data_IF_916224892457
#
_entry.id   IF_916224892457
#
_cell.length_a   1.000
_cell.length_b   1.000
_cell.length_c   1.000
_cell.angle_alpha   90.00
_cell.angle_beta   90.00
_cell.angle_gamma   90.00
#
_symmetry.space_group_name_H-M   'P 1'
#
loop_
_entity.id
_entity.type
_entity.pdbx_description
1 polymer ?
#
# COMPACT_ATOMS: atom_id res chain seq x y z
N UNK A 1 -7.99 -12.59 5.74
CA UNK A 1 -6.66 -12.24 6.17
C UNK A 1 -5.81 -12.37 7.27
N UNK A 2 -6.35 -12.50 8.38
CA UNK A 2 -5.42 -12.49 9.59
C UNK A 2 -4.58 -14.16 9.64
N UNK A 3 -5.23 -15.40 9.34
CA UNK A 3 -5.01 -16.21 8.86
C UNK A 3 -3.24 -16.37 8.42
N UNK A 4 -3.33 -15.58 7.07
CA UNK A 4 -2.36 -14.92 5.67
C UNK A 4 -1.45 -14.19 6.68
N UNK A 5 -1.24 -13.43 7.01
CA UNK A 5 -0.34 -12.29 8.08
C UNK A 5 0.56 -13.62 8.49
N UNK A 6 -0.42 -13.98 9.82
CA UNK A 6 0.77 -15.17 10.71
C UNK A 6 0.89 -16.18 10.13
N UNK A 7 0.55 -16.86 8.81
CA UNK A 7 1.09 -18.02 8.43
C UNK A 7 2.32 -16.97 7.52
N UNK A 8 2.54 -16.40 6.87
CA UNK A 8 3.71 -15.34 6.09
C UNK A 8 4.62 -15.56 7.52
N UNK A 9 4.17 -14.82 8.47
CA UNK A 9 4.99 -14.26 10.34
C UNK A 9 5.76 -15.84 10.15
N UNK A 10 4.76 -16.92 10.11
CA UNK A 10 5.41 -18.11 10.58
C UNK A 10 6.09 -18.65 9.40
N UNK A 11 6.08 -18.27 8.27
CA UNK A 11 7.18 -18.87 7.58
C UNK A 11 8.67 -17.90 7.54
N UNK A 12 8.59 -16.42 8.07
CA UNK A 12 9.51 -15.72 7.99
C UNK A 12 10.32 -16.47 9.38
N UNK A 13 9.78 -16.35 10.36
CA UNK A 13 10.32 -17.10 11.94
C UNK A 13 10.86 -18.89 11.83
N UNK A 14 10.24 -19.41 11.06
CA UNK A 14 10.78 -20.76 10.14
C UNK A 14 12.01 -20.19 9.90
N UNK A 15 11.84 -20.00 8.60
CA UNK A 15 13.57 -19.74 7.47
C UNK A 15 14.53 -18.95 8.42
N UNK A 16 14.21 -17.58 9.85
CA UNK A 16 14.96 -17.02 10.38
C UNK A 16 15.44 -18.03 11.24
N UNK A 17 14.73 -19.16 11.71
CA UNK A 17 15.04 -20.26 12.88
C UNK A 17 16.55 -21.38 11.89
N UNK A 18 16.29 -21.68 10.98
CA UNK A 18 17.25 -22.84 10.65
C UNK A 18 18.39 -21.88 9.96
N UNK A 19 18.36 -20.66 9.70
CA UNK A 19 19.19 -20.03 9.47
C UNK A 19 19.93 -19.19 9.91
N UNK A 20 20.51 -19.54 11.14
CA UNK A 20 21.01 -18.62 12.40
C UNK A 20 22.41 -19.17 11.82
N UNK A 21 23.26 -18.43 12.59
CA UNK A 21 24.80 -17.93 11.81
C UNK A 21 25.41 -19.44 12.25
N UNK A 22 24.81 -20.18 13.33
CA UNK A 22 25.07 -21.50 14.06
C UNK A 22 24.64 -22.61 13.02
N UNK A 23 23.61 -22.60 12.28
CA UNK A 23 23.41 -23.75 10.84
C UNK A 23 23.93 -23.45 9.75
N UNK A 24 24.42 -21.97 9.49
CA UNK A 24 24.97 -21.51 8.06
C UNK A 24 26.47 -22.03 8.57
N UNK A 25 27.04 -22.27 9.70
CA UNK A 25 28.73 -22.19 10.19
C UNK A 25 29.56 -23.18 8.90
N UNK A 26 29.18 -24.36 8.65
CA UNK A 26 29.66 -24.90 7.15
C UNK A 26 29.36 -24.40 6.50
N UNK A 27 28.44 -23.58 5.56
CA UNK A 27 28.58 -23.22 4.14
C UNK A 27 29.73 -22.10 4.44
N UNK A 28 30.31 -22.31 2.39
CA UNK A 28 31.09 -21.30 2.27
C UNK A 28 30.88 -19.41 2.80
N UNK A 29 32.00 -19.00 2.48
CA UNK A 29 31.18 -17.74 2.61
C UNK A 29 30.84 -16.43 2.03
N UNK A 30 30.14 -17.16 1.02
CA UNK A 30 29.58 -16.99 0.18
C UNK A 30 28.68 -17.14 0.43
N UNK A 31 27.87 -18.34 0.39
CA UNK A 31 26.61 -18.73 0.68
C UNK A 31 26.55 -18.13 2.21
N UNK A 32 27.38 -18.26 2.77
CA UNK A 32 26.56 -17.64 4.22
C UNK A 32 26.57 -15.60 4.27
N UNK A 33 27.06 -15.09 3.12
CA UNK A 33 26.79 -13.46 2.80
C UNK A 33 25.26 -13.60 2.18
N UNK A 34 24.99 -14.79 1.59
CA UNK A 34 23.79 -14.51 0.99
C UNK A 34 22.60 -15.18 1.53
N UNK A 35 22.75 -15.86 2.38
CA UNK A 35 22.35 -16.78 3.32
C UNK A 35 21.56 -15.25 4.31
N UNK A 36 23.04 -14.19 5.03
CA UNK A 36 22.15 -13.43 5.01
C UNK A 36 21.85 -12.37 4.83
N UNK A 37 21.75 -12.01 3.37
CA UNK A 37 20.70 -11.12 3.02
C UNK A 37 19.41 -11.38 3.20
N UNK A 38 19.18 -12.99 3.01
CA UNK A 38 17.60 -13.20 2.70
C UNK A 38 17.38 -13.33 3.91
N UNK A 39 18.44 -13.31 4.86
CA UNK A 39 17.79 -13.20 6.51
C UNK A 39 16.83 -11.77 6.73
N UNK A 40 18.21 -10.87 6.32
CA UNK A 40 17.35 -9.22 6.36
C UNK A 40 16.24 -8.86 5.37
N UNK A 41 15.90 -9.64 4.38
CA UNK A 41 14.43 -9.85 3.49
C UNK A 41 13.44 -10.11 4.39
N UNK A 42 13.56 -11.23 5.06
CA UNK A 42 12.86 -12.22 5.62
C UNK A 42 12.26 -10.99 6.73
N UNK A 43 12.77 -10.72 7.92
CA UNK A 43 13.08 -9.73 8.86
C UNK A 43 12.13 -8.73 8.24
N UNK A 44 12.44 -8.19 6.93
CA UNK A 44 11.61 -7.31 6.55
C UNK A 44 10.31 -7.60 5.86
N UNK A 45 9.88 -8.86 5.57
CA UNK A 45 8.82 -9.36 5.30
C UNK A 45 7.93 -9.59 6.25
N UNK A 46 8.53 -9.87 7.37
CA UNK A 46 7.79 -10.23 9.10
C UNK A 46 6.98 -8.71 9.41
N UNK A 47 8.39 -7.82 9.46
CA UNK A 47 7.88 -6.42 10.38
C UNK A 47 6.64 -5.50 9.16
N UNK A 48 6.63 -6.41 7.91
CA UNK A 48 5.82 -5.88 6.97
C UNK A 48 4.20 -6.64 7.23
N UNK A 49 4.81 -7.77 7.47
CA UNK A 49 3.36 -8.50 7.84
C UNK A 49 2.47 -8.12 9.29
N UNK A 50 3.58 -7.77 10.38
CA UNK A 50 3.23 -7.04 11.46
C UNK A 50 2.42 -5.11 11.35
N UNK A 51 3.27 -4.80 10.50
CA UNK A 51 2.73 -3.42 10.22
C UNK A 51 1.12 -3.81 9.77
N UNK A 52 0.90 -4.81 9.11
CA UNK A 52 -0.19 -4.79 8.49
C UNK A 52 -1.43 -5.69 9.48
N UNK A 53 -0.84 -6.22 10.42
CA UNK A 53 -1.79 -6.84 12.09
C UNK A 53 -2.09 -5.26 12.65
N UNK A 54 -0.66 -4.72 12.53
CA UNK A 54 -1.24 -3.78 13.57
C UNK A 54 -2.12 -2.16 13.01
N UNK A 55 -2.03 -2.01 11.39
CA UNK A 55 -3.37 -1.20 10.70
C UNK A 55 -4.07 -2.45 11.08
N UNK A 56 -4.92 -3.65 10.84
CA UNK A 56 -5.81 -3.95 10.37
C UNK A 56 -6.74 -4.47 12.14
N UNK A 57 -5.82 -4.68 12.51
CA UNK A 57 -6.32 -5.34 13.86
C UNK A 57 -5.87 -4.65 15.13
N UNK A 58 -5.01 -4.13 15.00
CA UNK A 58 -4.25 -3.09 16.30
C UNK A 58 -3.52 -4.29 17.29
N UNK A 59 -3.69 -5.21 17.54
CA UNK A 59 -3.42 -6.66 18.33
C UNK A 59 -3.06 -7.63 17.76
N UNK A 60 -2.30 -8.28 18.35
CA UNK A 60 -1.94 -9.61 17.49
C UNK A 60 -1.08 -10.63 18.63
N UNK A 61 -0.78 -11.55 18.52
CA UNK A 61 0.74 -12.72 19.61
C UNK A 61 1.64 -12.08 19.35
N UNK A 62 2.42 -12.16 20.09
CA UNK A 62 3.85 -11.64 20.08
C UNK A 62 5.24 -13.27 19.51
N UNK A 63 5.26 -13.44 18.41
CA UNK A 63 6.21 -14.32 17.89
C UNK A 63 7.27 -13.96 16.65
N UNK A 64 8.52 -14.52 17.33
CA UNK A 64 9.60 -14.83 16.52
C UNK A 64 10.43 -16.16 15.79
N UNK A 65 11.07 -15.55 15.89
CA UNK A 65 12.41 -16.85 15.55
C UNK A 65 12.72 -18.07 16.85
N UNK A 66 12.57 -17.44 17.75
CA UNK A 66 12.53 -17.93 19.34
C UNK A 66 11.68 -18.22 20.17
N UNK A 67 10.67 -18.01 19.73
CA UNK A 67 9.14 -18.60 19.97
C UNK A 67 9.42 -20.18 20.20
N UNK A 68 8.82 -20.82 20.86
CA UNK A 68 8.65 -22.17 21.15
C UNK A 68 7.32 -22.87 20.22
N UNK A 69 7.76 -23.70 19.15
CA UNK A 69 6.70 -24.29 18.17
C UNK A 69 5.98 -25.44 19.15
N UNK A 70 5.67 -25.41 20.09
CA UNK A 70 5.29 -26.33 20.40
C UNK A 70 4.82 -25.82 22.05
N UNK A 71 3.87 -26.13 22.57
CA UNK A 71 3.69 -26.45 23.89
C UNK A 71 3.17 -24.99 25.10
N UNK A 72 3.19 -24.05 24.07
CA UNK A 72 3.36 -22.41 24.19
C UNK A 72 1.75 -21.27 23.89
N UNK A 73 1.89 -20.59 24.74
CA UNK A 73 1.10 -19.67 24.21
C UNK A 73 1.18 -18.13 24.20
N UNK A 74 1.11 -17.89 22.94
CA UNK A 74 1.99 -16.53 22.37
C UNK A 74 1.33 -15.17 23.33
N UNK A 75 2.00 -14.89 24.74
CA UNK A 75 1.92 -13.24 24.84
C UNK A 75 1.19 -12.26 23.33
N UNK A 76 -0.15 -11.44 23.86
CA UNK A 76 -0.52 -10.23 22.91
C UNK A 76 0.50 -9.13 22.91
N UNK A 77 0.70 -8.94 21.85
CA UNK A 77 0.91 -7.21 21.45
C UNK A 77 -0.13 -6.41 21.50
N UNK A 78 -0.06 -5.07 21.96
CA UNK A 78 -1.04 -4.09 21.71
C UNK A 78 -0.30 -3.32 20.44
N UNK A 79 -1.24 -2.36 20.33
CA UNK A 79 -0.68 -1.42 19.16
C UNK A 79 0.44 -0.78 19.32
N UNK A 80 0.58 -0.06 20.95
CA UNK A 80 2.40 0.16 21.22
C UNK A 80 3.38 -0.95 20.88
N UNK A 81 3.09 -1.69 21.29
CA UNK A 81 4.06 -3.17 21.52
C UNK A 81 4.36 -3.29 19.68
N UNK A 82 2.92 -3.37 19.37
CA UNK A 82 3.33 -3.76 17.72
C UNK A 82 4.08 -2.81 17.18
N UNK A 83 3.93 -1.75 17.54
CA UNK A 83 4.89 -0.55 17.25
C UNK A 83 6.07 -0.38 17.18
N UNK A 84 6.75 -0.50 18.74
CA UNK A 84 7.50 -0.50 19.01
C UNK A 84 8.61 -2.00 18.05
N UNK A 85 8.11 -2.96 18.47
CA UNK A 85 8.05 -3.81 17.89
C UNK A 85 9.33 -3.82 16.26
N UNK A 86 7.67 -3.34 14.85
CA UNK A 86 7.98 -3.30 14.05
C UNK A 86 9.43 -2.48 13.70
N UNK A 87 9.09 -1.01 14.52
CA UNK A 87 10.28 0.17 14.31
C UNK A 87 11.39 -0.71 14.81
N UNK A 88 11.91 -1.38 15.95
CA UNK A 88 13.09 -1.64 15.76
C UNK A 88 13.66 -3.00 15.09
N UNK A 89 12.36 -3.88 14.34
CA UNK A 89 13.06 -4.64 12.89
C UNK A 89 13.44 -3.85 12.33
N UNK A 90 13.07 -2.56 11.67
CA UNK A 90 13.28 -1.95 11.05
C UNK A 90 14.06 -1.26 10.66
N UNK A 91 14.34 -0.58 11.91
CA UNK A 91 15.47 0.42 12.49
C UNK A 91 16.89 -0.45 12.18
N UNK A 92 17.36 -1.73 12.46
CA UNK A 92 17.91 -2.70 12.54
C UNK A 92 18.33 -2.95 11.24
N UNK A 93 17.35 -3.15 10.11
CA UNK A 93 17.72 -3.27 8.91
C UNK A 93 17.98 -2.58 7.79
N UNK A 94 18.37 -0.79 8.23
CA UNK A 94 18.69 -0.12 7.82
C UNK A 94 19.68 0.73 8.83
N UNK A 95 19.90 0.18 9.25
CA UNK A 95 21.68 0.74 10.42
C UNK A 95 22.69 0.59 9.55
N UNK A 96 24.12 1.27 9.34
CA UNK A 96 24.86 1.63 8.45
C UNK A 96 25.90 0.19 9.50
N UNK A 97 26.83 -0.13 8.27
CA UNK A 97 27.56 -0.86 8.92
C UNK A 97 27.39 -2.59 9.70
N UNK A 98 26.26 -2.82 9.69
CA UNK A 98 25.11 -3.70 10.27
C UNK A 98 25.06 -4.99 9.03
N UNK A 99 25.32 -6.47 9.44
CA UNK A 99 25.44 -7.42 9.07
C UNK A 99 24.18 -7.90 8.69
N UNK A 100 23.73 -7.25 9.69
CA UNK A 100 21.94 -7.39 9.38
C UNK A 100 21.19 -6.72 8.68
N UNK A 101 21.63 -5.36 7.90
CA UNK A 101 20.95 -4.73 7.10
C UNK A 101 20.80 -4.88 5.97
N UNK A 102 19.50 -4.52 5.26
CA UNK A 102 19.56 -4.73 4.06
C UNK A 102 20.44 -3.94 2.71
N UNK A 103 20.76 -4.23 1.87
CA UNK A 103 21.06 -3.88 0.75
C UNK A 103 20.78 -2.41 0.26
N UNK A 104 21.72 -1.28 -0.55
CA UNK A 104 21.12 -0.59 -0.46
C UNK A 104 20.03 -0.43 -2.00
N UNK A 105 20.57 -1.14 -2.60
CA UNK A 105 20.11 -1.57 -3.88
C UNK A 105 19.67 -3.58 -4.02
N UNK A 106 18.74 -3.71 -4.77
CA UNK A 106 18.47 -5.18 -4.70
C UNK A 106 17.46 -5.50 -6.06
N UNK A 107 17.22 -6.41 -6.38
CA UNK A 107 16.48 -7.11 -7.45
C UNK A 107 15.29 -6.51 -7.09
N UNK A 108 14.87 -6.08 -8.55
CA UNK A 108 13.13 -5.52 -8.45
C UNK A 108 12.31 -6.53 -7.60
N UNK A 109 11.56 -6.35 -6.88
CA UNK A 109 10.51 -7.18 -6.11
C UNK A 109 11.02 -7.24 -4.53
N UNK A 110 12.13 -7.63 -4.36
CA UNK A 110 12.79 -7.62 -3.21
C UNK A 110 13.30 -6.48 -2.04
N UNK A 111 13.22 -6.17 -1.04
CA UNK A 111 13.60 -5.71 -0.36
C UNK A 111 14.64 -5.22 -0.24
N UNK A 112 14.69 -3.75 -0.19
CA UNK A 112 16.75 -2.70 0.37
C UNK A 112 15.98 -1.85 1.60
N UNK A 113 16.66 -1.23 1.91
CA UNK A 113 17.11 -0.23 2.87
C UNK A 113 15.93 1.04 2.40
N UNK A 114 15.84 1.24 0.64
CA UNK A 114 14.72 2.89 0.73
C UNK A 114 13.32 1.46 0.84
N UNK A 115 13.46 0.43 0.72
CA UNK A 115 11.60 0.00 1.25
C UNK A 115 11.68 0.05 2.50
N UNK A 116 12.33 -0.28 3.30
CA UNK A 116 12.28 -0.16 4.76
C UNK A 116 11.97 0.79 5.23
N UNK A 117 13.06 2.12 4.80
CA UNK A 117 12.74 3.39 5.19
C UNK A 117 11.32 4.13 4.61
N UNK A 118 10.91 3.56 3.53
CA UNK A 118 9.35 3.85 2.99
C UNK A 118 8.53 3.17 4.18
N UNK A 119 8.86 2.18 5.00
CA UNK A 119 7.75 1.42 5.49
C UNK A 119 7.86 1.85 6.87
N UNK A 120 9.07 2.39 7.53
CA UNK A 120 9.04 3.31 8.54
C UNK A 120 8.45 4.70 8.39
N UNK A 121 8.22 5.31 7.06
CA UNK A 121 7.57 7.06 7.36
C UNK A 121 6.44 6.13 7.52
N UNK A 122 5.41 4.83 6.46
CA UNK A 122 4.32 4.70 6.60
C UNK A 122 3.69 4.66 8.13
N UNK A 123 4.62 3.90 9.12
CA UNK A 123 4.68 3.63 10.30
C UNK A 123 4.57 4.93 11.46
N UNK A 124 5.46 5.65 11.11
CA UNK A 124 5.46 6.96 11.93
C UNK A 124 4.55 8.18 11.44
N UNK A 125 4.13 8.05 10.29
CA UNK A 125 2.87 9.03 9.75
C UNK A 125 1.55 8.00 10.44
N UNK A 126 1.48 7.39 10.55
CA UNK A 126 -0.05 6.53 11.12
C UNK A 126 0.27 6.70 13.08
N UNK A 127 1.34 6.87 13.81
CA UNK A 127 1.78 6.54 15.17
C UNK A 127 0.24 7.48 16.15
N UNK A 128 0.19 7.95 15.53
CA UNK A 128 -0.85 8.54 16.77
C UNK A 128 -2.17 8.02 16.89
N UNK A 129 -2.37 7.09 15.24
CA UNK A 129 -3.68 5.73 15.76
C UNK A 129 -3.15 4.69 16.14
N UNK A 130 -2.01 3.85 15.67
CA UNK A 130 -1.21 2.97 16.47
C UNK A 130 -0.93 2.97 17.68
N UNK A 131 -0.71 4.22 18.51
CA UNK A 131 -0.30 4.37 19.91
C UNK A 131 -1.28 4.79 20.69
N UNK A 132 -2.32 5.26 19.96
CA UNK A 132 -3.40 6.15 20.83
C UNK A 132 -2.80 7.72 21.24
N UNK A 133 -1.99 8.51 21.12
CA UNK A 133 -1.58 9.34 21.09
C UNK A 133 -0.76 9.95 20.29
N UNK A 134 -1.15 11.55 20.44
CA UNK A 134 -0.43 12.59 19.28
C UNK A 134 1.15 12.71 19.60
N UNK A 135 2.27 12.58 19.05
CA UNK A 135 3.47 12.94 19.48
C UNK A 135 4.41 13.38 18.12
N UNK A 136 4.13 14.36 18.12
CA UNK A 136 4.89 15.17 16.93
C UNK A 136 6.50 14.76 16.80
N UNK A 137 7.72 14.02 17.50
CA UNK A 137 8.76 13.76 17.05
C UNK A 137 8.18 12.51 16.13
N UNK A 138 7.47 11.62 15.90
CA UNK A 138 7.27 10.75 14.75
C UNK A 138 6.48 11.42 13.22
N UNK A 139 6.11 12.25 14.01
CA UNK A 139 5.74 12.88 12.45
C UNK A 139 7.29 14.12 12.01
N UNK A 140 8.54 13.97 12.73
CA UNK A 140 9.81 14.33 12.64
C UNK A 140 10.68 12.76 12.26
N UNK A 141 10.15 12.10 12.65
CA UNK A 141 10.55 10.53 12.07
C UNK A 141 10.41 10.12 10.81
N UNK A 142 9.31 10.34 10.61
CA UNK A 142 8.04 9.84 9.43
C UNK A 142 9.40 11.04 7.99
N UNK A 143 9.51 12.56 8.57
CA UNK A 143 10.19 13.32 7.07
C UNK A 143 11.46 12.51 7.53
N UNK A 144 12.43 12.14 7.83
CA UNK A 144 13.51 12.21 8.39
C UNK A 144 13.97 10.41 7.74
N UNK A 145 12.38 10.07 7.39
CA UNK A 145 12.60 8.41 6.85
C UNK A 145 12.70 8.82 5.26
N UNK A 146 11.56 9.53 5.21
CA UNK A 146 11.27 10.10 3.87
C UNK A 146 12.04 10.69 2.62
N UNK A 147 13.01 11.11 3.84
CA UNK A 147 14.16 12.13 3.13
C UNK A 147 15.26 11.41 2.88
N UNK A 148 15.53 10.20 3.72
CA UNK A 148 16.76 8.66 3.80
C UNK A 148 15.92 7.82 1.41
N UNK A 149 14.50 8.17 1.76
CA UNK A 149 14.22 7.82 0.13
C UNK A 149 14.64 8.80 -0.83
N UNK A 150 14.17 9.49 -0.48
CA UNK A 150 13.73 10.98 -1.63
C UNK A 150 15.28 11.93 -1.84
N UNK A 151 16.26 11.51 -0.93
CA UNK A 151 17.58 12.36 -1.67
C UNK A 151 18.59 11.52 -2.29
N UNK A 152 18.03 10.33 -2.44
CA UNK A 152 18.65 9.17 -3.60
C UNK A 152 18.63 9.64 -4.95
N UNK A 153 19.11 10.12 -6.02
CA UNK A 153 19.24 10.61 -7.22
C UNK A 153 18.68 9.36 -8.19
N UNK A 154 18.63 8.29 -7.81
CA UNK A 154 18.32 7.18 -8.84
C UNK A 154 16.67 7.19 -8.65
N UNK A 155 16.06 7.89 -7.70
CA UNK A 155 14.93 7.72 -7.59
C UNK A 155 14.02 9.06 -8.21
N UNK A 156 12.86 9.14 -8.77
CA UNK A 156 12.04 9.94 -9.47
C UNK A 156 10.73 9.17 -9.93
N UNK A 157 10.37 10.24 -10.03
CA UNK A 157 8.53 9.72 -10.81
C UNK A 157 8.83 9.66 -12.16
N UNK A 158 7.85 8.43 -12.04
CA UNK A 158 7.61 8.19 -13.52
C UNK A 158 6.97 9.31 -14.67
N UNK A 159 7.52 9.66 -15.22
CA UNK A 159 6.45 11.10 -16.20
C UNK A 159 5.28 10.26 -16.66
N UNK A 160 5.00 8.87 -16.97
CA UNK A 160 3.71 8.55 -17.89
C UNK A 160 3.25 8.09 -16.66
N UNK A 161 2.31 8.60 -15.89
CA UNK A 161 1.33 7.46 -14.72
C UNK A 161 0.93 6.24 -14.98
N UNK A 162 0.30 6.22 -15.91
CA UNK A 162 -0.31 5.01 -16.23
C UNK A 162 0.88 3.93 -16.34
N UNK A 163 2.06 3.89 -17.10
CA UNK A 163 3.08 2.90 -17.17
C UNK A 163 3.56 2.25 -15.08
N UNK A 164 3.16 2.90 -14.94
CA UNK A 164 3.06 2.48 -13.39
C UNK A 164 2.18 1.08 -12.92
N UNK A 165 1.30 0.68 -13.98
CA UNK A 165 0.56 -0.06 -13.88
C UNK A 165 -0.27 -0.92 -15.18
N UNK A 166 0.87 -0.94 -15.76
CA UNK A 166 0.82 -1.91 -17.40
C UNK A 166 1.96 -3.30 -17.00
N UNK A 167 1.50 -4.24 -17.61
CA UNK A 167 2.39 -5.28 -17.87
C UNK A 167 3.76 -5.47 -17.64
N UNK A 168 4.45 -4.11 -18.27
CA UNK A 168 5.88 -3.69 -17.93
C UNK A 168 5.92 -2.92 -16.48
N UNK A 169 5.68 -2.76 -15.56
CA UNK A 169 5.58 -1.69 -15.17
C UNK A 169 6.77 -2.38 -13.64
N UNK A 170 7.36 -3.37 -13.76
CA UNK A 170 8.59 -4.11 -13.74
C UNK A 170 9.98 -3.38 -14.04
N UNK A 171 9.77 -2.49 -14.98
CA UNK A 171 10.62 -1.75 -15.54
C UNK A 171 10.93 -0.20 -14.50
N UNK A 172 9.91 0.74 -13.88
CA UNK A 172 9.62 1.74 -13.41
C UNK A 172 10.03 1.33 -11.58
N UNK A 173 11.44 0.62 -11.69
CA UNK A 173 12.43 1.05 -10.65
C UNK A 173 12.48 1.77 -9.97
N UNK A 174 12.78 3.54 -10.64
CA UNK A 174 12.95 4.44 -9.92
C UNK A 174 11.45 5.44 -9.04
N UNK A 175 10.44 4.85 -9.58
CA UNK A 175 9.51 4.75 -8.74
C UNK A 175 8.64 3.85 -7.89
N UNK A 176 8.53 2.87 -8.31
CA UNK A 176 8.08 1.32 -7.43
C UNK A 176 9.03 0.91 -6.69
N UNK A 177 9.27 1.31 -5.53
CA UNK A 177 10.34 0.71 -5.01
C UNK A 177 9.95 -0.14 -4.07
N UNK A 178 8.72 -1.08 -4.21
CA UNK A 178 8.13 -2.49 -3.44
C UNK A 178 6.88 -2.79 -4.43
N UNK A 179 7.45 -4.14 -4.62
CA UNK A 179 5.99 -4.77 -5.31
C UNK A 179 5.94 -6.00 -5.42
N UNK A 180 4.75 -6.84 -5.16
CA UNK A 180 4.03 -7.96 -5.27
C UNK A 180 4.69 -8.31 -6.90
N UNK A 181 5.39 -9.37 -7.36
CA UNK A 181 5.75 -9.66 -8.67
C UNK A 181 4.51 -10.59 -9.20
N UNK A 182 4.20 -9.96 -10.46
CA UNK A 182 3.34 -11.09 -10.76
C UNK A 182 3.81 -11.74 -12.44
N UNK A 183 3.57 -12.81 -12.94
CA UNK A 183 3.93 -13.69 -14.28
C UNK A 183 2.58 -14.64 -14.23
N UNK A 184 2.04 -14.02 -15.38
CA UNK A 184 0.97 -14.91 -16.09
C UNK A 184 1.04 -16.29 -16.73
N UNK A 185 2.64 -16.56 -16.66
CA UNK A 185 3.20 -18.07 -17.29
C UNK A 185 3.58 -18.90 -15.94
N UNK A 186 4.00 -18.22 -15.29
CA UNK A 186 5.01 -18.96 -13.59
C UNK A 186 4.23 -19.13 -12.17
N UNK A 187 3.68 -17.63 -12.41
CA UNK A 187 2.87 -17.36 -10.70
C UNK A 187 1.28 -17.31 -11.00
N UNK A 188 0.79 -18.02 -11.98
CA UNK A 188 -0.77 -18.12 -11.97
C UNK A 188 -1.23 -18.17 -10.87
N UNK A 189 -2.17 -16.83 -10.67
CA UNK A 189 -2.95 -16.32 -9.38
C UNK A 189 -4.14 -15.48 -9.72
N UNK A 190 -5.18 -15.99 -8.94
CA UNK A 190 -6.57 -14.75 -8.98
C UNK A 190 -6.13 -13.58 -8.08
N UNK A 191 -5.03 -13.22 -7.52
CA UNK A 191 -4.59 -12.35 -6.71
C UNK A 191 -4.11 -11.55 -7.33
N UNK A 192 -3.39 -10.21 -6.57
CA UNK A 192 -2.46 -9.65 -7.04
C UNK A 192 -2.61 -9.12 -8.59
N UNK A 193 -1.76 -8.50 -9.22
CA UNK A 193 -2.22 -7.95 -10.42
C UNK A 193 -3.25 -8.40 -11.41
N UNK A 194 -3.72 -9.26 -11.32
CA UNK A 194 -4.88 -10.32 -11.57
C UNK A 194 -6.02 -9.91 -11.58
N UNK A 195 -6.19 -9.49 -9.77
CA UNK A 195 -7.49 -9.55 -9.39
C UNK A 195 -7.78 -8.40 -9.84
N UNK A 196 -7.01 -6.92 -9.83
CA UNK A 196 -7.05 -5.95 -9.63
C UNK A 196 -7.08 -5.11 -11.29
N UNK A 197 -6.74 -6.06 -12.39
CA UNK A 197 -6.69 -5.94 -13.77
C UNK A 197 -8.27 -6.51 -14.36
N UNK A 198 -8.03 -7.31 -13.65
CA UNK A 198 -9.11 -8.63 -14.67
C UNK A 198 -10.97 -7.65 -13.63
N UNK A 199 -10.48 -7.62 -12.39
CA UNK A 199 -11.81 -6.74 -11.49
C UNK A 199 -11.64 -5.83 -11.59
N UNK A 200 -11.27 -4.81 -11.93
CA UNK A 200 -11.52 -3.43 -12.68
C UNK A 200 -12.16 -3.54 -13.94
N UNK A 201 -11.68 -4.52 -14.58
CA UNK A 201 -12.41 -4.06 -16.33
C UNK A 201 -13.64 -4.98 -16.45
N UNK A 202 -14.85 -4.15 -16.85
CA UNK A 202 -15.95 -4.84 -17.20
C UNK A 202 -16.55 -6.30 -18.31
N UNK A 203 -17.35 -6.91 -18.10
CA UNK A 203 -17.33 -8.14 -18.58
C UNK A 203 -17.56 -7.58 -20.31
N UNK A 204 -17.31 -8.64 -21.05
CA UNK A 204 -17.53 -8.24 -22.68
C UNK A 204 -19.01 -7.59 -23.24
N UNK A 205 -19.92 -7.24 -22.17
CA UNK A 205 -21.37 -6.74 -22.72
C UNK A 205 -21.15 -5.21 -22.33
N UNK A 206 -20.50 -4.99 -21.24
CA UNK A 206 -20.23 -3.62 -20.72
C UNK A 206 -19.38 -3.32 -21.06
N UNK A 207 -17.71 -3.74 -21.18
CA UNK A 207 -16.82 -2.93 -21.71
C UNK A 207 -16.02 -3.98 -22.74
N UNK A 208 -15.26 -3.82 -23.69
CA UNK A 208 -13.95 -4.76 -24.21
C UNK A 208 -13.22 -4.99 -23.73
N UNK A 209 -12.84 -6.20 -22.81
CA UNK A 209 -11.50 -6.49 -22.23
C UNK A 209 -10.08 -6.92 -22.89
N UNK A 210 -10.28 -6.91 -24.50
CA UNK A 210 -9.00 -6.57 -25.16
C UNK A 210 -8.10 -5.64 -25.36
N UNK A 211 -9.27 -4.20 -24.83
CA UNK A 211 -8.30 -2.54 -24.68
C UNK A 211 -7.51 -2.79 -23.64
N UNK A 212 -7.92 -4.04 -22.57
CA UNK A 212 -6.90 -3.99 -21.16
C UNK A 212 -6.04 -5.40 -21.27
N UNK A 213 -6.04 -5.67 -22.51
CA UNK A 213 -4.75 -7.28 -22.91
C UNK A 213 -5.38 -8.41 -21.82
N UNK A 214 -7.21 -7.76 -22.13
CA UNK A 214 -7.21 -9.45 -21.45
C UNK A 214 -8.53 -9.87 -22.37
N UNK A 215 -8.71 -11.61 -22.15
CA UNK A 215 -9.26 -12.46 -22.70
C UNK A 215 -11.12 -12.51 -22.08
N UNK A 216 -11.18 -12.05 -20.64
CA UNK A 216 -12.42 -11.42 -20.20
C UNK A 216 -11.86 -10.52 -18.71
N UNK A 217 -12.90 -9.78 -18.12
CA UNK A 217 -13.35 -8.73 -18.02
C UNK A 217 -14.51 -9.65 -16.69
N UNK A 218 -13.99 -9.05 -14.95
CA UNK A 218 -14.75 -9.86 -13.91
C UNK A 218 -16.18 -8.44 -13.40
N UNK A 219 -15.76 -7.71 -13.80
CA UNK A 219 -16.92 -6.29 -13.88
C UNK A 219 -16.94 -6.44 -12.28
N UNK A 220 -15.63 -6.57 -10.92
CA UNK A 220 -15.95 -6.35 -9.84
C UNK A 220 -15.92 -5.12 -9.35
N UNK A 221 -15.28 -4.55 -9.68
CA UNK A 221 -14.63 -3.51 -9.04
C UNK A 221 -15.19 -1.76 -10.03
N UNK A 222 -15.92 -0.86 -9.12
CA UNK A 222 -16.32 0.29 -9.74
C UNK A 222 -16.51 1.44 -9.02
N UNK A 223 -16.42 2.68 -9.30
CA UNK A 223 -16.00 3.84 -8.57
C UNK A 223 -17.12 4.18 -7.50
N UNK A 224 -17.02 4.67 -6.27
CA UNK A 224 -17.81 5.54 -6.13
C UNK A 224 -17.72 6.83 -6.36
N UNK A 225 -19.25 7.34 -6.84
CA UNK A 225 -18.72 8.85 -7.02
C UNK A 225 -18.02 9.98 -6.84
N UNK A 226 -17.91 9.42 -5.34
CA UNK A 226 -17.44 10.83 -4.42
C UNK A 226 -15.66 10.39 -4.87
N UNK A 227 -15.06 9.92 -4.84
CA UNK A 227 -13.60 9.82 -5.43
C UNK A 227 -13.39 9.66 -7.11
N UNK A 228 -14.28 10.02 -7.90
CA UNK A 228 -14.18 10.30 -9.33
C UNK A 228 -14.65 12.20 -9.11
N UNK A 229 -15.64 12.66 -8.22
CA UNK A 229 -15.58 13.91 -7.76
C UNK A 229 -14.09 14.93 -7.98
N UNK A 230 -13.30 13.88 -6.81
CA UNK A 230 -11.97 14.40 -6.65
C UNK A 230 -11.15 15.17 -7.97
N UNK A 231 -11.64 14.62 -9.05
CA UNK A 231 -11.09 14.42 -10.37
C UNK A 231 -11.60 15.94 -11.43
N UNK A 232 -12.62 16.60 -10.49
CA UNK A 232 -13.95 17.78 -11.41
C UNK A 232 -14.32 16.53 -12.55
N UNK A 233 -14.87 17.49 -13.71
CA UNK A 233 -15.12 16.71 -14.75
C UNK A 233 -14.13 15.47 -15.69
N UNK A 234 -14.11 14.28 -15.54
CA UNK A 234 -13.25 13.77 -15.62
C UNK A 234 -13.23 13.37 -17.54
N UNK A 235 -14.27 13.97 -18.07
CA UNK A 235 -14.05 13.71 -19.52
C UNK A 235 -13.19 15.31 -20.17
N UNK A 236 -13.01 16.22 -19.55
CA UNK A 236 -12.15 17.36 -20.24
C UNK A 236 -11.13 17.52 -19.12
N UNK A 237 -10.44 16.61 -17.46
CA UNK A 237 -9.49 17.26 -17.08
C UNK A 237 -7.99 16.58 -17.34
N UNK A 238 -7.60 17.38 -17.11
CA UNK A 238 -6.26 17.49 -17.44
C UNK A 238 -5.11 16.14 -16.93
N UNK A 239 -5.87 16.11 -15.32
CA UNK A 239 -5.11 15.16 -14.63
C UNK A 239 -5.66 13.87 -15.16
N UNK A 240 -4.07 13.15 -15.61
CA UNK A 240 -3.88 11.83 -16.47
C UNK A 240 -4.33 11.01 -15.14
N UNK A 241 -4.17 10.94 -14.28
CA UNK A 241 -5.04 9.97 -13.00
C UNK A 241 -6.82 9.64 -13.10
N UNK A 242 -7.11 10.35 -13.75
CA UNK A 242 -8.47 10.55 -14.10
C UNK A 242 -8.75 9.32 -14.61
N UNK A 243 -8.19 7.69 -14.55
CA UNK A 243 -8.45 6.24 -15.17
C UNK A 243 -10.18 5.98 -14.76
N UNK A 244 -10.97 6.41 -15.84
CA UNK A 244 -12.32 5.91 -15.43
C UNK A 244 -12.55 5.95 -16.57
N UNK A 245 -13.84 4.60 -16.66
CA UNK A 245 -14.28 3.99 -17.96
C UNK A 245 -15.45 4.60 -17.84
N UNK A 246 -16.11 5.77 -18.83
CA UNK A 246 -17.47 6.80 -18.63
C UNK A 246 -18.49 6.06 -19.84
N UNK A 247 -17.96 5.26 -20.99
CA UNK A 247 -19.17 5.42 -21.79
C UNK A 247 -20.07 4.58 -21.40
N UNK A 248 -21.16 4.95 -21.46
CA UNK A 248 -22.74 4.24 -21.32
C UNK A 248 -22.24 3.96 -19.43
N UNK A 249 -21.73 4.60 -19.00
CA UNK A 249 -22.22 4.54 -17.59
C UNK A 249 -22.32 6.19 -16.50
N UNK A 250 -22.92 5.58 -15.60
CA UNK A 250 -23.55 6.80 -14.73
C UNK A 250 -22.13 6.71 -13.84
N UNK A 251 -22.21 7.92 -12.96
CA UNK A 251 -21.09 8.12 -11.97
C UNK A 251 -21.92 7.63 -10.61
N UNK A 252 -23.13 7.92 -10.66
CA UNK A 252 -23.39 7.55 -9.15
C UNK A 252 -24.48 6.13 -8.93
N UNK A 253 -24.46 5.48 -8.40
CA UNK A 253 -25.45 4.72 -8.10
C UNK A 253 -26.69 5.10 -7.75
N UNK A 254 -27.81 4.48 -8.81
CA UNK A 254 -28.84 4.75 -8.17
C UNK A 254 -30.04 3.69 -7.33
N UNK A 255 -29.64 2.65 -7.24
CA UNK A 255 -29.95 1.50 -6.30
C UNK A 255 -29.20 0.82 -6.20
N UNK A 256 -29.56 -0.70 -6.31
CA UNK A 256 -28.67 -2.17 -6.07
C UNK A 256 -27.18 -1.96 -6.76
N UNK A 257 -25.80 -2.34 -6.06
CA UNK A 257 -24.55 -2.24 -6.81
C UNK A 257 -24.91 -3.27 -7.80
N UNK A 258 -25.67 -3.98 -8.29
CA UNK A 258 -25.60 -4.99 -9.41
C UNK A 258 -26.09 -4.95 -10.73
N UNK A 259 -26.95 -3.28 -10.80
CA UNK A 259 -26.14 -2.65 -12.68
C UNK A 259 -25.25 -2.39 -13.17
N UNK A 260 -24.41 -2.97 -13.87
CA UNK A 260 -23.43 -2.82 -14.23
C UNK A 260 -23.00 -1.55 -15.12
N UNK A 261 -24.55 -0.42 -15.15
CA UNK A 261 -23.77 0.64 -15.96
C UNK A 261 -24.12 2.10 -14.72
N UNK A 262 -23.91 1.59 -13.45
CA UNK A 262 -23.74 2.58 -12.42
C UNK A 262 -22.60 2.21 -11.63
N UNK A 263 -21.87 3.63 -11.46
CA UNK A 263 -20.50 3.18 -10.99
C UNK A 263 -19.47 3.29 -12.04
N UNK A 264 -18.66 4.12 -12.28
CA UNK A 264 -17.22 4.07 -13.15
C UNK A 264 -16.45 3.44 -13.24
N UNK A 265 -16.40 1.87 -14.06
CA UNK A 265 -14.58 1.00 -14.09
C UNK A 265 -14.25 1.95 -14.01
N UNK A 266 -12.30 0.81 -13.60
CA UNK A 266 -11.07 1.70 -13.63
C UNK A 266 -10.10 1.05 -14.74
N UNK A 267 -9.65 2.26 -15.03
CA UNK A 267 -8.96 1.70 -16.06
C UNK A 267 -7.30 2.08 -15.50
N UNK A 268 -7.32 2.60 -14.62
CA UNK A 268 -5.64 2.14 -14.02
C UNK A 268 -4.79 1.08 -14.48
N UNK A 269 -5.16 0.35 -13.77
CA UNK A 269 -4.39 -1.16 -13.78
C UNK A 269 -4.91 -1.85 -15.60
N UNK A 270 -4.10 -2.04 -16.64
CA UNK A 270 -3.99 -2.93 -17.86
C UNK A 270 -2.98 -4.14 -17.92
N UNK A 271 -3.49 -4.86 -18.04
CA UNK A 271 -2.42 -5.85 -19.36
C UNK A 271 -1.48 -5.69 -20.15
N UNK A 272 -1.53 -4.64 -20.98
CA UNK A 272 -0.46 -4.22 -21.91
C UNK A 272 0.34 -3.81 -21.62
N UNK A 273 1.83 -4.11 -22.74
CA UNK A 273 3.55 -3.73 -22.51
C UNK A 273 2.95 -1.81 -22.79
N UNK A 274 4.40 -1.80 -22.95
CA UNK A 274 4.30 -0.03 -22.90
C UNK A 274 4.15 -0.11 -24.94
N UNK A 275 4.21 -0.93 -25.31
CA UNK A 275 3.64 -0.66 -27.01
C UNK A 275 2.35 -1.09 -27.24
N UNK A 276 1.65 -1.01 -26.16
CA UNK A 276 -0.06 -1.08 -26.12
C UNK A 276 -0.34 -2.86 -26.67
N UNK A 277 0.42 -3.32 -26.31
CA UNK A 277 0.48 -4.47 -26.94
C UNK A 277 0.26 -5.72 -25.84
N UNK A 278 -1.05 -5.98 -25.95
CA UNK A 278 -1.76 -7.44 -24.68
C UNK A 278 -0.66 -8.43 -24.33
N UNK A 279 -0.30 -8.38 -23.05
CA UNK A 279 1.20 -9.00 -22.46
C UNK A 279 0.56 -10.90 -21.98
N UNK A 280 0.66 -11.72 -21.82
CA UNK A 280 0.77 -13.17 -21.75
C UNK A 280 -0.84 -12.88 -20.51
N UNK A 281 -2.23 -13.56 -20.49
CA UNK A 281 -3.57 -13.72 -19.88
C UNK A 281 -3.51 -15.38 -20.35
N UNK A 282 -3.38 -16.14 -18.85
CA UNK A 282 -3.53 -17.44 -19.07
C UNK A 282 -5.11 -17.61 -18.59
N UNK A 283 -6.02 -17.32 -19.45
CA UNK A 283 -7.32 -18.00 -19.44
C UNK A 283 -8.17 -16.81 -18.36
N UNK A 284 -8.17 -15.60 -18.35
CA UNK A 284 -8.43 -14.78 -17.45
C UNK A 284 -7.93 -14.92 -16.11
N UNK A 285 -6.86 -15.77 -15.72
CA UNK A 285 -6.49 -16.63 -14.49
C UNK A 285 -5.07 -15.99 -14.46
N UNK A 286 -4.50 -14.98 -15.32
CA UNK A 286 -3.27 -14.72 -14.80
C UNK A 286 -2.85 -13.46 -15.60
N UNK A 287 -2.53 -12.01 -15.11
CA UNK A 287 -1.96 -10.96 -15.99
C UNK A 287 -0.65 -10.52 -15.33
N UNK A 288 0.24 -10.36 -15.91
CA UNK A 288 1.85 -9.70 -15.76
C UNK A 288 2.16 -8.58 -15.35
N UNK A 289 1.11 -7.76 -15.00
CA UNK A 289 0.77 -6.33 -14.17
C UNK A 289 1.56 -6.90 -12.66
N UNK A 290 2.89 -6.28 -12.24
CA UNK A 290 2.94 -6.34 -10.96
C UNK A 290 2.11 -4.99 -10.06
N UNK A 291 1.92 -5.33 -8.83
CA UNK A 291 1.00 -4.89 -7.42
C UNK A 291 1.73 -3.93 -7.00
N UNK A 292 2.25 -2.50 -6.99
CA UNK A 292 2.81 -1.68 -6.42
C UNK A 292 2.69 -1.97 -5.09
N UNK A 293 3.29 -1.84 -4.39
CA UNK A 293 2.96 -1.85 -2.46
C UNK A 293 3.50 -0.50 -1.82
N UNK A 294 4.69 -0.26 -2.46
CA UNK A 294 5.38 1.13 -2.28
C UNK A 294 5.38 2.23 -3.07
N UNK A 295 5.07 3.12 -3.28
CA UNK A 295 6.12 4.14 -4.44
C UNK A 295 6.29 5.41 -3.54
N UNK A 296 7.64 6.05 -4.67
CA UNK A 296 8.17 7.40 -4.54
C UNK A 296 6.76 8.51 -4.31
N UNK A 297 5.77 8.43 -5.17
CA UNK A 297 4.75 9.51 -4.94
C UNK A 297 4.28 9.21 -3.58
N UNK A 298 4.11 8.17 -2.89
CA UNK A 298 3.42 7.79 -1.39
C UNK A 298 4.58 8.75 -0.51
N UNK A 299 5.61 8.31 -0.42
CA UNK A 299 7.00 8.95 0.33
C UNK A 299 6.84 10.47 0.05
N UNK A 300 6.76 11.21 -1.26
CA UNK A 300 6.29 12.61 -1.34
C UNK A 300 5.16 12.64 -0.51
N UNK A 301 4.24 12.25 -0.81
CA UNK A 301 2.96 13.00 0.44
C UNK A 301 2.73 13.05 1.47
N UNK A 302 4.02 11.58 2.15
CA UNK A 302 3.98 11.41 3.37
C UNK A 302 4.36 12.38 4.24
N UNK A 303 6.28 12.54 3.69
CA UNK A 303 6.60 13.65 3.97
C UNK A 303 5.76 15.19 4.43
N UNK A 304 5.14 15.57 3.10
CA UNK A 304 4.18 17.21 3.04
C UNK A 304 3.26 16.85 3.97
N UNK A 305 2.77 15.68 4.17
CA UNK A 305 1.36 15.54 5.22
C UNK A 305 1.98 15.43 6.67
N UNK A 306 3.07 14.80 6.94
CA UNK A 306 3.66 14.95 8.14
C UNK A 306 4.77 16.13 8.69
N UNK A 307 4.83 17.10 7.81
CA UNK A 307 5.54 18.42 8.04
C UNK A 307 3.73 19.47 8.75
N UNK A 308 2.91 19.03 7.83
CA UNK A 308 1.58 19.85 8.07
C UNK A 308 0.71 19.17 9.38
N UNK A 309 1.42 18.17 10.11
CA UNK A 309 1.05 17.19 11.27
C UNK A 309 1.80 17.80 12.27
N UNK A 310 2.57 18.46 11.74
CA UNK A 310 3.45 19.55 13.14
C UNK A 310 5.18 19.09 13.13
N UNK A 311 5.26 18.07 11.87
CA UNK A 311 6.72 17.45 12.44
C UNK A 311 7.65 18.40 11.79
N UNK A 312 9.21 18.24 11.98
CA UNK A 312 10.00 18.94 11.23
C UNK A 312 10.93 18.54 10.24
N UNK A 313 12.04 19.21 10.04
CA UNK A 313 12.94 18.45 8.72
C UNK A 313 12.99 18.58 7.64
N UNK A 314 11.60 19.70 6.81
CA UNK A 314 11.32 20.04 5.73
C UNK A 314 10.97 21.73 6.49
N UNK A 315 11.01 22.27 5.04
CA UNK A 315 10.26 23.73 4.87
C UNK A 315 8.84 23.11 4.49
N UNK A 316 7.80 24.43 4.32
CA UNK A 316 7.04 24.44 3.75
C UNK A 316 6.83 24.52 2.54
N UNK A 317 8.00 25.07 2.25
CA UNK A 317 8.19 25.40 0.38
C UNK A 317 8.59 24.34 0.15
N UNK A 318 9.29 23.34 0.66
CA UNK A 318 9.52 21.94 0.57
C UNK A 318 8.63 20.88 0.08
N UNK A 319 7.67 21.28 1.21
CA UNK A 319 6.40 20.56 1.17
C UNK A 319 5.55 20.54 0.19
N UNK A 320 5.46 21.98 -0.26
CA UNK A 320 5.05 22.42 -1.60
C UNK A 320 5.27 21.89 -2.72
N UNK A 321 6.59 22.10 -3.00
CA UNK A 321 7.49 21.50 -4.34
C UNK A 321 7.10 20.03 -3.99
N UNK A 322 7.59 18.88 -3.16
CA UNK A 322 7.14 17.36 -3.53
C UNK A 322 5.43 17.14 -3.71
N UNK A 323 4.34 18.11 -3.51
CA UNK A 323 2.90 18.12 -3.56
C UNK A 323 3.08 18.61 -5.33
N UNK A 324 3.98 19.34 -5.83
CA UNK A 324 3.34 20.09 -6.75
C UNK A 324 4.00 19.20 -8.00
N UNK A 325 5.40 18.11 -7.37
CA UNK A 325 6.31 17.45 -8.53
C UNK A 325 5.21 16.25 -8.70
N UNK A 326 4.10 15.83 -7.86
CA UNK A 326 3.15 14.63 -8.41
C UNK A 326 2.52 14.98 -9.04
N UNK A 327 1.84 16.34 -8.90
CA UNK A 327 0.52 17.31 -9.59
C UNK A 327 1.38 17.17 -10.78
N UNK A 328 2.64 17.98 -11.10
CA UNK A 328 3.35 18.40 -12.47
C UNK A 328 2.88 17.04 -13.33
N UNK A 329 3.43 15.74 -12.50
CA UNK A 329 3.60 14.50 -13.42
C UNK A 329 2.07 14.82 -14.23
N UNK A 330 1.17 14.15 -13.01
CA UNK A 330 -0.09 14.11 -13.04
C UNK A 330 -0.57 15.14 -14.50
N UNK A 331 -0.76 16.41 -14.41
CA UNK A 331 -1.02 17.01 -15.10
C UNK A 331 -0.34 17.35 -16.80
N UNK A 332 0.90 15.84 -16.96
CA UNK A 332 1.70 15.79 -18.21
C UNK A 332 3.13 17.40 -17.89
N UNK A 333 3.18 17.88 -17.14
CA UNK A 333 3.71 19.20 -16.60
C UNK A 333 2.77 20.60 -17.04
N UNK A 334 1.89 20.77 -17.13
CA UNK A 334 1.32 21.04 -17.41
C UNK A 334 1.12 22.53 -15.91
N UNK A 335 1.56 23.75 -16.07
CA UNK A 335 1.97 24.63 -14.97
C UNK A 335 -0.08 24.71 -14.08
N UNK A 336 -1.18 24.50 -15.00
CA UNK A 336 -2.06 24.57 -14.04
C UNK A 336 -2.31 23.54 -13.30
N UNK A 337 -1.56 22.43 -13.03
CA UNK A 337 -1.60 21.38 -12.17
C UNK A 337 -1.02 21.53 -10.91
N UNK A 338 -0.47 22.71 -10.50
CA UNK A 338 0.57 23.30 -9.32
C UNK A 338 -0.88 24.07 -8.30
N UNK A 339 -0.49 23.92 -7.14
CA UNK A 339 -1.19 24.63 -6.34
C UNK A 339 -0.54 25.49 -5.61
N UNK A 340 -0.92 26.21 -5.07
CA UNK A 340 -0.21 27.47 -3.88
C UNK A 340 -0.27 27.17 -3.13
N UNK A 341 0.54 27.80 -1.90
CA UNK A 341 0.93 27.59 -0.46
C UNK A 341 -0.41 27.44 0.32
N UNK A 342 -1.35 28.56 -0.42
CA UNK A 342 -2.54 28.78 0.89
C UNK A 342 -3.44 27.56 0.36
N UNK A 343 -3.17 26.87 -0.33
CA UNK A 343 -3.78 25.53 -0.69
C UNK A 343 -3.40 24.12 -0.21
N UNK A 344 -2.08 24.62 -0.03
CA UNK A 344 -1.65 22.97 0.84
C UNK A 344 -2.11 22.67 2.46
N UNK A 345 -3.04 22.05 2.44
CA UNK A 345 -3.77 22.08 3.76
C UNK A 345 -3.77 20.33 3.80
N UNK A 346 -4.02 19.62 5.01
CA UNK A 346 -4.22 18.22 5.80
C UNK A 346 -5.53 18.31 4.15
N UNK A 347 -6.40 18.62 4.88
CA UNK A 347 -7.44 17.95 3.68
C UNK A 347 -8.02 17.98 2.25
N UNK A 348 -6.87 19.05 1.36
CA UNK A 348 -5.78 19.07 0.46
C UNK A 348 -4.81 17.44 0.35
N UNK A 349 -4.19 17.41 1.19
CA UNK A 349 -3.73 16.30 1.04
C UNK A 349 -4.15 14.77 0.79
N UNK A 350 -5.27 14.62 1.75
CA UNK A 350 -5.80 13.92 1.67
C UNK A 350 -6.65 13.32 0.34
N UNK A 351 -6.96 14.72 -0.37
CA UNK A 351 -7.64 14.47 -1.57
C UNK A 351 -6.26 14.09 -2.53
N UNK A 352 -5.10 14.81 -2.14
CA UNK A 352 -4.65 14.20 -3.32
C UNK A 352 -4.17 12.86 -3.06
N UNK A 353 -3.86 12.20 -2.06
CA UNK A 353 -3.18 11.02 -1.81
C UNK A 353 -4.41 9.75 -2.21
N UNK A 354 -5.67 10.22 -2.23
CA UNK A 354 -6.87 9.80 -2.95
C UNK A 354 -6.79 9.75 -4.84
N UNK A 355 -6.68 10.70 -4.87
CA UNK A 355 -5.99 10.94 -6.74
C UNK A 355 -4.82 9.79 -6.84
N UNK A 356 -3.88 10.15 -6.26
CA UNK A 356 -2.76 9.61 -6.40
C UNK A 356 -2.50 7.90 -6.49
N UNK A 357 -3.16 7.50 -5.24
CA UNK A 357 -3.03 5.89 -4.47
C UNK A 357 -4.37 5.43 -4.41
N UNK A 358 -5.60 6.02 -5.43
CA UNK A 358 -6.53 4.66 -5.33
C UNK A 358 -6.31 3.39 -6.07
N UNK A 359 -6.77 2.42 -5.49
CA UNK A 359 -6.59 1.02 -5.90
C UNK A 359 -5.60 0.31 -5.21
N UNK A 360 -4.57 1.22 -4.43
CA UNK A 360 -3.47 0.68 -4.15
C UNK A 360 -3.43 0.05 -2.64
N UNK A 361 -4.48 0.12 -1.69
CA UNK A 361 -4.91 -0.15 -0.50
C UNK A 361 -4.59 0.55 0.74
N UNK A 362 -4.66 1.71 0.07
CA UNK A 362 -3.51 2.57 1.32
C UNK A 362 -4.84 3.91 2.09
N UNK A 363 -5.99 3.66 0.81
CA UNK A 363 -7.25 4.90 1.60
C UNK A 363 -7.79 4.61 2.39
N UNK A 364 -7.98 3.64 2.83
CA UNK A 364 -8.77 2.75 4.23
C UNK A 364 -7.95 3.05 5.44
N UNK A 365 -6.52 3.33 5.11
CA UNK A 365 -5.26 3.84 6.42
C UNK A 365 -5.60 5.33 6.44
N UNK A 366 -5.38 5.84 5.39
CA UNK A 366 -5.58 7.68 5.24
C UNK A 366 -7.18 7.90 5.50
N UNK A 367 -7.90 7.34 5.54
CA UNK A 367 -9.53 7.93 5.61
C UNK A 367 -9.25 7.63 7.73
N UNK A 368 -9.09 5.88 8.26
CA UNK A 368 -8.61 5.99 9.66
C UNK A 368 -8.00 7.27 10.08
N UNK A 369 -6.50 7.46 9.98
CA UNK A 369 -5.63 8.23 9.79
C UNK A 369 -6.25 10.20 10.41
N UNK A 370 -7.23 10.45 9.12
CA UNK A 370 -7.84 11.54 9.17
C UNK A 370 -9.28 11.65 10.11
N UNK A 371 -9.35 10.69 10.58
CA UNK A 371 -10.56 10.08 11.63
C UNK A 371 -12.09 10.38 10.86
N UNK A 372 -11.93 10.33 9.19
CA UNK A 372 -12.73 10.41 8.53
C UNK A 372 -13.90 8.37 8.07
N UNK A 373 -12.99 7.82 8.53
CA UNK A 373 -13.26 6.33 8.38
C UNK A 373 -14.75 5.90 8.51
N UNK A 374 -15.08 6.37 9.90
CA UNK A 374 -16.48 6.07 10.67
C UNK A 374 -17.26 7.22 10.60
N UNK A 375 -16.88 8.20 10.36
CA UNK A 375 -17.39 9.71 10.77
C UNK A 375 -18.60 9.94 9.67
N UNK A 376 -19.59 11.20 10.51
CA UNK A 376 -20.43 11.50 9.26
C UNK A 376 -19.71 12.53 8.84
N UNK A 377 -18.78 13.20 9.06
CA UNK A 377 -17.75 13.96 7.77
C UNK A 377 -17.08 14.02 6.45
N UNK A 378 -17.15 12.81 5.99
CA UNK A 378 -16.79 12.08 5.25
C UNK A 378 -17.54 11.21 4.47
N UNK A 379 -18.46 10.96 3.71
CA UNK A 379 -19.78 9.68 3.53
C UNK A 379 -19.41 9.48 1.93
N UNK A 380 -19.86 8.46 1.38
CA UNK A 380 -19.69 7.79 0.23
C UNK A 380 -20.78 6.90 0.10
N UNK A 381 -21.36 6.64 -1.42
CA UNK A 381 -22.47 6.01 -1.85
C UNK A 381 -22.09 4.50 -1.08
N UNK A 382 -22.96 3.86 -0.30
CA UNK A 382 -23.15 2.72 0.17
C UNK A 382 -22.14 2.38 1.79
N UNK A 383 -21.44 3.01 1.97
CA UNK A 383 -20.84 3.82 3.20
C UNK A 383 -22.21 2.73 4.59
N UNK A 384 -21.81 2.18 5.06
CA UNK A 384 -22.63 1.67 6.33
C UNK A 384 -24.04 0.78 5.46
N UNK A 385 -24.08 0.34 4.51
CA UNK A 385 -24.82 -0.65 3.97
C UNK A 385 -26.09 0.30 3.74
N UNK A 386 -25.91 1.58 3.26
CA UNK A 386 -26.95 2.15 2.73
C UNK A 386 -26.74 3.55 1.44
N UNK A 387 -27.59 3.44 0.34
CA UNK A 387 -27.59 3.82 -0.95
C UNK A 387 -26.52 5.31 -0.91
N UNK A 388 -27.05 6.30 0.29
CA UNK A 388 -26.60 7.72 0.32
C UNK A 388 -25.50 7.65 1.40
N UNK A 389 -24.98 6.44 2.05
CA UNK A 389 -24.03 6.44 2.86
C UNK A 389 -24.76 6.89 3.92
N UNK A 390 -23.80 6.30 5.13
CA UNK A 390 -23.75 7.07 6.50
C UNK A 390 -22.88 6.89 7.69
N UNK A 391 -23.00 7.61 8.69
CA UNK A 391 -21.37 6.99 9.38
C UNK A 391 -21.90 5.99 9.63
N UNK A 392 -20.58 5.00 10.73
CA UNK A 392 -20.66 3.64 11.09
C UNK A 392 -20.18 3.93 12.58
N UNK A 393 -19.79 2.58 13.15
CA UNK A 393 -19.44 2.65 14.53
C UNK A 393 -18.10 2.72 14.82
N UNK A 394 -17.84 3.50 15.23
CA UNK A 394 -16.32 3.46 15.40
C UNK A 394 -14.90 2.15 15.28
N UNK A 395 -15.56 0.96 16.30
CA UNK A 395 -15.00 0.02 15.82
C UNK A 395 -14.61 -0.24 14.83
N UNK A 396 -15.50 -0.18 13.87
CA UNK A 396 -14.77 -1.08 12.31
C UNK A 396 -13.67 -0.26 11.70
N UNK A 397 -12.88 1.60 12.38
CA UNK A 397 -11.78 1.67 12.11
C UNK A 397 -10.34 0.23 12.47
N UNK A 398 -11.27 -1.14 13.04
CA UNK A 398 -10.12 -2.19 13.15
C UNK A 398 -11.09 -3.42 12.34
N UNK A 399 -10.84 -4.21 12.30
CA UNK A 399 -10.80 -5.25 11.63
C UNK A 399 -11.10 -6.87 13.51
N UNK A 400 -12.17 -7.40 13.52
CA UNK A 400 -12.01 -8.51 14.68
C UNK A 400 -10.79 -9.47 14.55
N UNK A 401 -10.60 -9.70 15.46
CA UNK A 401 -9.36 -11.10 15.36
C UNK A 401 -10.53 -11.80 15.17
N UNK A 402 -10.35 -13.39 14.20
CA UNK A 402 -11.03 -14.35 14.30
C UNK A 402 -11.39 -14.99 15.54
N UNK A 403 -12.77 -15.61 15.85
CA UNK A 403 -13.24 -16.14 17.10
C UNK A 403 -12.43 -17.28 17.45
N UNK A 404 -11.50 -18.39 16.25
CA UNK A 404 -10.82 -19.42 16.35
C UNK A 404 -9.34 -19.11 17.11
N UNK A 405 -9.05 -17.98 16.48
CA UNK A 405 -7.86 -17.07 17.05
C UNK A 405 -7.69 -17.36 18.66
N UNK A 406 -9.35 -16.14 18.52
CA UNK A 406 -9.41 -16.01 20.31
C UNK A 406 -9.57 -16.61 20.98
N UNK A 407 -9.98 -17.99 20.85
CA UNK A 407 -10.43 -19.22 21.32
C UNK A 407 -9.05 -19.81 21.34
N UNK A 408 -7.77 -20.39 20.26
CA UNK A 408 -6.56 -20.48 20.46
C UNK A 408 -5.73 -20.19 21.36
N UNK A 409 -5.93 -18.58 21.76
CA UNK A 409 -5.26 -17.68 22.47
C UNK A 409 -6.24 -16.77 23.53
N UNK A 410 -6.26 -16.94 24.64
CA UNK A 410 -6.89 -16.22 25.62
C UNK A 410 -5.85 -15.26 25.60
N UNK A 411 -4.87 -14.83 25.42
CA UNK A 411 -4.19 -13.59 25.19
C UNK A 411 -4.64 -12.65 24.80
N UNK A 412 -5.45 -13.42 23.37
CA UNK A 412 -5.68 -11.91 22.50
C UNK A 412 -7.62 -11.77 22.80
N UNK A 413 -7.99 -10.66 22.86
CA UNK A 413 -9.13 -9.71 22.57
C UNK A 413 -9.73 -8.60 21.67
N UNK A 414 -10.97 -8.72 21.38
CA UNK A 414 -11.15 -7.85 20.73
C UNK A 414 -11.82 -6.52 21.28
N UNK A 415 -11.19 -5.95 21.54
CA UNK A 415 -11.98 -4.72 22.91
C UNK A 415 -12.68 -4.06 22.44
N UNK A 416 -13.07 -4.10 21.25
CA UNK A 416 -14.16 -2.94 20.29
C UNK A 416 -15.42 -3.87 19.90
N UNK A 417 -15.84 -4.73 20.23
CA UNK A 417 -16.33 -5.97 19.46
C UNK A 417 -17.22 -7.26 20.73
#
# INVERSE_FOLDING_TARGET
SYYWLFFNITLCNEFLRNCSDGAIANFSPTEQSEIRAYRSEARFMRAFSYWMVLDLYRKGPQVDENTPVTGFIPEAYDGVGLFDFIENELKSLVAEGSDASLPDTNEYGRASKPTAWALLARLYLNSAVYRGSVDTKYYTECITACHKVISNPSFHLEPDYAKLFNADNHKRTHEILFAMVCDATTSVTWGGGTYLVCGSCGNSSSQDPAKYGLTNGWGMFRARGEIVEKFGDVSNTLDSRAMFYTDGQEQYFSGPIDNQSEGYFFEKFSNLTDDDVAASNSAATGCSTDYPLIRLADVYLMAAEALLRGGSGISRGEALNLVNQVRLRAYNNDESGKISDADLTLDFILDERGRELYLESIRRTDLVRFGKFTSDSYIWQWKGGVLDGRSVNERYNIYPIPDTDLTANPNLSNPLY
#
